data_IF_835256036541
#
_entry.id   IF_835256036541
#
_cell.length_a   1.000
_cell.length_b   1.000
_cell.length_c   1.000
_cell.angle_alpha   90.00
_cell.angle_beta   90.00
_cell.angle_gamma   90.00
#
_symmetry.space_group_name_H-M   'P 1'
#
loop_
_entity.id
_entity.type
_entity.pdbx_description
1 polymer ?
#
# COMPACT_ATOMS: atom_id res chain seq x y z
N UNK A 1 23.97 -20.76 -30.00
CA UNK A 1 23.98 -19.52 -30.18
C UNK A 1 23.12 -18.91 -29.35
N UNK A 2 22.87 -17.83 -30.12
CA UNK A 2 22.33 -16.06 -29.16
C UNK A 2 21.82 -15.50 -30.42
N UNK A 3 20.74 -14.47 -30.34
CA UNK A 3 19.71 -13.61 -31.32
C UNK A 3 19.25 -12.55 -30.34
N UNK A 4 19.80 -11.11 -31.05
CA UNK A 4 19.87 -9.84 -29.97
C UNK A 4 18.09 -9.78 -31.33
N UNK A 5 17.35 -8.83 -30.45
CA UNK A 5 15.70 -8.28 -30.92
C UNK A 5 15.95 -6.90 -30.67
N UNK A 6 15.26 -6.48 -31.57
CA UNK A 6 14.76 -5.45 -31.13
C UNK A 6 13.09 -4.88 -31.67
N UNK A 7 12.12 -5.35 -30.84
CA UNK A 7 11.41 -5.75 -30.69
C UNK A 7 11.02 -7.36 -30.94
N UNK A 8 10.49 -7.07 -32.65
CA UNK A 8 10.26 -8.58 -33.30
C UNK A 8 11.52 -8.77 -34.28
N UNK A 9 12.32 -7.14 -34.52
CA UNK A 9 13.46 -7.49 -35.91
C UNK A 9 14.76 -8.28 -35.19
N UNK A 10 15.43 -8.87 -35.48
CA UNK A 10 16.79 -9.43 -35.64
C UNK A 10 17.82 -8.52 -35.60
N UNK A 11 18.93 -7.89 -35.02
CA UNK A 11 19.94 -7.17 -34.75
C UNK A 11 21.04 -7.52 -35.18
N UNK A 12 22.09 -7.48 -35.65
CA UNK A 12 23.41 -7.90 -35.49
C UNK A 12 24.17 -7.20 -34.53
N UNK A 13 24.86 -7.87 -33.54
CA UNK A 13 26.03 -7.62 -32.71
C UNK A 13 25.73 -8.56 -31.80
N UNK A 14 26.40 -8.10 -30.79
CA UNK A 14 26.40 -8.71 -29.08
C UNK A 14 25.88 -7.75 -27.94
N UNK A 15 24.76 -6.44 -28.65
CA UNK A 15 24.64 -5.26 -27.59
C UNK A 15 23.26 -4.76 -27.85
N UNK A 16 22.53 -4.43 -27.24
CA UNK A 16 21.27 -3.81 -27.84
C UNK A 16 21.15 -2.64 -26.66
N UNK A 17 20.55 -1.04 -27.14
CA UNK A 17 19.96 -0.26 -26.16
C UNK A 17 18.89 0.13 -27.27
N UNK A 18 17.93 -0.46 -26.27
CA UNK A 18 16.30 0.21 -26.84
C UNK A 18 15.34 -0.33 -26.00
N UNK A 19 14.57 0.19 -25.81
CA UNK A 19 12.84 0.00 -25.02
C UNK A 19 12.42 -1.34 -24.78
N UNK A 20 12.68 -1.82 -26.33
CA UNK A 20 11.82 -3.59 -26.48
C UNK A 20 12.94 -4.31 -27.02
N UNK A 21 14.03 -3.97 -26.17
CA UNK A 21 15.39 -5.59 -26.14
C UNK A 21 14.67 -6.54 -25.26
N UNK A 22 15.35 -7.46 -26.60
CA UNK A 22 15.10 -8.92 -26.56
C UNK A 22 16.39 -9.82 -26.46
N UNK A 23 16.51 -11.01 -26.02
CA UNK A 23 17.41 -11.81 -26.34
C UNK A 23 16.82 -13.40 -26.30
N UNK A 24 17.20 -13.78 -27.24
CA UNK A 24 16.96 -15.25 -27.76
C UNK A 24 18.00 -15.94 -27.27
N UNK A 25 17.96 -17.05 -26.73
CA UNK A 25 19.25 -17.80 -26.66
C UNK A 25 18.93 -19.32 -27.02
N UNK A 26 20.02 -19.77 -28.30
CA UNK A 26 19.43 -21.28 -28.22
C UNK A 26 20.56 -22.37 -27.90
N UNK A 27 19.88 -23.77 -27.34
CA UNK A 27 20.78 -24.64 -26.63
C UNK A 27 20.58 -26.10 -27.91
N UNK A 28 22.06 -26.87 -28.10
CA UNK A 28 21.99 -28.20 -29.02
C UNK A 28 22.04 -29.01 -27.54
N UNK A 29 20.83 -30.04 -27.33
CA UNK A 29 20.16 -30.52 -26.24
C UNK A 29 20.17 -31.84 -26.60
N UNK A 30 20.55 -32.71 -26.19
CA UNK A 30 20.29 -34.60 -26.49
C UNK A 30 18.70 -34.57 -25.22
N UNK A 31 18.45 -35.67 -25.90
CA UNK A 31 16.82 -36.37 -24.78
C UNK A 31 17.66 -36.66 -23.40
N UNK A 32 16.60 -36.15 -22.26
CA UNK A 32 17.42 -35.87 -20.90
C UNK A 32 18.66 -34.92 -20.60
N UNK A 33 19.07 -34.69 -21.32
CA UNK A 33 19.51 -33.44 -20.99
C UNK A 33 19.18 -32.13 -20.42
N UNK A 34 19.35 -31.73 -19.30
CA UNK A 34 19.18 -30.44 -18.82
C UNK A 34 19.89 -29.34 -18.99
N UNK A 35 19.11 -28.12 -18.98
CA UNK A 35 20.07 -26.94 -19.05
C UNK A 35 19.77 -25.73 -18.11
N UNK A 36 20.69 -25.55 -17.11
CA UNK A 36 20.08 -24.37 -15.87
C UNK A 36 20.83 -23.02 -16.49
N UNK A 37 19.49 -22.05 -16.10
CA UNK A 37 19.92 -21.52 -16.09
C UNK A 37 20.04 -20.01 -15.02
N UNK A 38 20.83 -19.29 -14.60
CA UNK A 38 20.90 -17.93 -13.63
C UNK A 38 20.21 -16.76 -14.17
N UNK A 39 19.25 -16.18 -13.63
CA UNK A 39 18.99 -14.80 -13.92
C UNK A 39 18.81 -14.12 -13.06
N UNK A 40 19.48 -12.39 -12.45
CA UNK A 40 19.28 -11.72 -11.55
C UNK A 40 18.79 -10.37 -12.50
N UNK A 41 17.80 -9.66 -12.14
CA UNK A 41 17.43 -7.99 -12.78
C UNK A 41 17.68 -7.25 -11.18
N UNK A 42 17.90 -5.91 -11.35
CA UNK A 42 17.99 -4.57 -10.93
C UNK A 42 17.40 -3.29 -11.36
N UNK A 43 16.71 -2.54 -10.27
CA UNK A 43 16.29 -1.43 -10.42
C UNK A 43 17.12 -0.43 -10.50
N UNK A 44 18.58 -0.51 -9.97
CA UNK A 44 19.72 0.40 -9.32
C UNK A 44 20.15 0.77 -10.73
N UNK A 45 21.14 -0.65 -11.18
CA UNK A 45 21.68 -0.86 -12.18
C UNK A 45 22.33 -2.18 -12.75
N UNK A 46 23.06 -2.23 -13.52
CA UNK A 46 23.63 -3.28 -14.55
C UNK A 46 24.47 -4.07 -13.03
N UNK A 47 25.43 -3.19 -12.79
CA UNK A 47 26.58 -3.72 -11.76
C UNK A 47 25.44 -4.30 -10.12
N UNK A 48 25.04 -3.66 -10.31
CA UNK A 48 23.50 -4.51 -9.02
C UNK A 48 23.08 -5.62 -9.57
N UNK A 49 22.63 -5.68 -10.94
CA UNK A 49 21.75 -6.92 -11.24
C UNK A 49 23.76 -7.87 -11.12
N UNK A 50 24.70 -7.82 -11.52
CA UNK A 50 25.63 -8.48 -11.50
C UNK A 50 25.60 -9.10 -9.82
N UNK A 51 25.42 -8.29 -9.05
CA UNK A 51 25.95 -8.60 -7.66
C UNK A 51 24.60 -9.78 -7.32
N UNK A 52 23.40 -8.68 -7.41
CA UNK A 52 22.29 -9.99 -7.23
C UNK A 52 22.64 -11.49 -7.22
N UNK A 53 23.13 -11.67 -8.88
CA UNK A 53 22.78 -12.81 -9.41
C UNK A 53 24.51 -13.54 -8.35
N UNK A 54 25.39 -13.38 -8.08
CA UNK A 54 26.35 -13.80 -6.89
C UNK A 54 25.84 -13.79 -5.84
N UNK A 55 24.78 -13.21 -4.96
CA UNK A 55 24.04 -14.49 -4.15
C UNK A 55 23.73 -15.42 -3.62
N UNK A 56 23.54 -16.24 -5.49
CA UNK A 56 23.28 -17.44 -5.67
C UNK A 56 24.18 -18.39 -5.40
N UNK A 57 25.48 -17.66 -5.34
CA UNK A 57 27.16 -18.28 -4.94
C UNK A 57 27.27 -19.64 -6.15
N UNK A 58 27.38 -20.84 -5.55
CA UNK A 58 27.63 -21.83 -6.38
C UNK A 58 26.77 -23.27 -5.98
N UNK A 59 25.45 -22.36 -5.79
CA UNK A 59 24.08 -23.29 -4.99
C UNK A 59 23.58 -23.73 -6.53
N UNK A 60 23.26 -25.09 -6.66
CA UNK A 60 22.62 -26.07 -7.66
C UNK A 60 20.87 -25.80 -7.33
N UNK A 61 20.50 -25.95 -8.52
CA UNK A 61 18.61 -26.06 -8.34
C UNK A 61 17.92 -26.40 -7.02
N UNK A 62 18.27 -27.47 -6.35
CA UNK A 62 18.13 -28.22 -5.88
C UNK A 62 18.63 -27.53 -4.43
N UNK A 63 19.43 -27.05 -4.38
CA UNK A 63 20.17 -25.95 -3.19
C UNK A 63 19.42 -25.20 -3.18
N UNK A 64 19.13 -23.97 -4.02
CA UNK A 64 18.42 -23.21 -3.96
C UNK A 64 16.70 -23.36 -4.17
N UNK A 65 15.91 -24.31 -4.57
CA UNK A 65 14.79 -25.02 -3.55
C UNK A 65 14.52 -25.06 -2.42
N UNK A 66 15.72 -25.99 -2.10
CA UNK A 66 15.57 -25.97 -0.23
C UNK A 66 15.83 -25.09 0.59
N UNK A 67 16.50 -24.07 0.03
CA UNK A 67 16.21 -22.91 0.69
C UNK A 67 15.24 -21.98 0.55
N UNK A 68 14.78 -21.35 -0.34
CA UNK A 68 13.35 -21.12 -0.41
C UNK A 68 12.14 -21.73 0.48
N UNK A 69 12.08 -22.92 -0.01
CA UNK A 69 11.26 -23.71 1.27
C UNK A 69 11.47 -23.71 2.52
N UNK A 70 12.73 -23.64 2.83
CA UNK A 70 13.01 -23.08 4.40
C UNK A 70 12.94 -21.84 4.88
N UNK A 71 12.70 -20.99 4.45
CA UNK A 71 12.57 -19.41 4.53
C UNK A 71 10.60 -19.24 4.58
N UNK A 72 10.06 -20.12 3.04
CA UNK A 72 8.58 -20.78 3.49
C UNK A 72 8.27 -20.81 4.85
N UNK A 73 8.94 -21.94 5.00
CA UNK A 73 8.45 -22.59 6.25
C UNK A 73 8.79 -22.06 7.48
N UNK A 74 9.41 -20.93 7.85
CA UNK A 74 9.81 -20.31 8.24
C UNK A 74 8.77 -18.98 8.70
N UNK A 75 8.50 -18.72 8.22
CA UNK A 75 7.48 -17.55 7.44
C UNK A 75 5.88 -18.14 7.65
N UNK A 76 5.69 -19.10 7.15
CA UNK A 76 4.35 -19.42 7.37
C UNK A 76 4.22 -20.57 8.44
N UNK A 77 5.30 -20.59 9.45
CA UNK A 77 5.04 -21.22 10.55
C UNK A 77 5.39 -20.79 11.86
N UNK A 78 5.22 -19.48 11.53
CA UNK A 78 4.70 -18.15 13.02
C UNK A 78 3.31 -18.52 13.58
N UNK A 79 2.59 -19.15 12.57
CA UNK A 79 1.42 -19.38 12.98
C UNK A 79 0.98 -20.73 12.72
N UNK A 80 1.47 -21.43 13.65
CA UNK A 80 0.45 -22.73 14.03
C UNK A 80 -1.10 -23.41 14.17
N UNK A 81 -1.59 -24.09 13.44
CA UNK A 81 -3.08 -24.44 13.57
C UNK A 81 -2.86 -25.92 13.95
N UNK A 82 -3.67 -26.64 14.37
CA UNK A 82 -4.03 -27.45 15.02
C UNK A 82 -6.45 -27.73 14.92
N UNK A 83 -6.47 -29.25 15.04
CA UNK A 83 -7.43 -29.50 14.50
C UNK A 83 -8.62 -29.36 13.90
N UNK A 84 -7.95 -28.92 12.54
CA UNK A 84 -8.71 -29.07 10.97
C UNK A 84 -8.27 -30.14 10.04
N UNK A 85 -9.12 -30.40 9.24
CA UNK A 85 -9.29 -31.24 8.12
C UNK A 85 -7.78 -30.71 7.18
N UNK A 86 -7.94 -31.55 6.42
CA UNK A 86 -6.38 -31.33 5.46
C UNK A 86 -7.09 -30.47 4.62
N UNK A 87 -8.26 -30.31 3.91
CA UNK A 87 -9.09 -28.94 3.26
C UNK A 87 -8.92 -27.85 3.68
N UNK A 88 -8.81 -27.23 5.42
CA UNK A 88 -8.87 -26.44 5.65
C UNK A 88 -7.76 -25.74 6.35
N UNK A 89 -6.74 -27.00 6.38
CA UNK A 89 -5.28 -26.64 6.66
C UNK A 89 -4.32 -25.97 5.26
N UNK A 90 -4.87 -26.66 4.24
CA UNK A 90 -4.71 -25.74 3.19
C UNK A 90 -5.10 -24.46 2.75
N UNK A 91 -6.52 -24.23 2.88
CA UNK A 91 -6.89 -22.47 3.12
C UNK A 91 -6.37 -22.08 3.68
N UNK A 92 -5.95 -22.30 4.80
CA UNK A 92 -5.54 -21.62 6.05
C UNK A 92 -3.81 -20.91 5.69
N UNK A 93 -3.31 -21.62 4.96
CA UNK A 93 -1.64 -21.73 4.90
C UNK A 93 -1.77 -20.99 2.99
N UNK A 94 -2.35 -21.29 2.46
CA UNK A 94 -2.95 -20.99 1.32
C UNK A 94 -3.27 -19.71 1.38
N UNK A 95 -4.11 -19.30 2.35
CA UNK A 95 -4.37 -17.70 2.26
C UNK A 95 -3.20 -16.52 3.39
N UNK A 96 -2.75 -17.52 4.27
CA UNK A 96 -1.52 -16.70 4.95
C UNK A 96 -0.37 -16.33 4.32
N UNK A 97 0.00 -17.74 2.76
CA UNK A 97 0.55 -17.18 1.69
C UNK A 97 1.10 -16.00 1.16
N UNK A 98 -0.75 -15.81 0.83
CA UNK A 98 -1.39 -14.81 -0.12
C UNK A 98 -0.98 -13.25 0.51
N UNK A 99 -1.52 -13.56 2.09
CA UNK A 99 -0.93 -12.28 2.88
C UNK A 99 0.25 -11.61 3.10
N UNK A 100 1.45 -12.85 2.69
CA UNK A 100 2.55 -12.29 2.70
C UNK A 100 3.83 -11.77 1.66
N UNK A 101 2.67 -12.06 0.38
CA UNK A 101 2.94 -12.02 -0.97
C UNK A 101 3.00 -9.97 -1.30
N UNK A 102 2.61 -8.91 -0.49
CA UNK A 102 2.27 -7.72 -0.76
C UNK A 102 2.46 -7.28 0.88
N UNK A 103 2.92 -6.36 0.58
CA UNK A 103 4.16 -5.05 -0.16
C UNK A 103 4.93 -6.26 -0.82
N UNK A 104 5.51 -5.80 -1.81
CA UNK A 104 6.39 -6.35 -2.21
C UNK A 104 7.80 -5.16 -1.84
N UNK A 105 9.23 -6.16 -1.58
CA UNK A 105 10.61 -5.39 -1.68
C UNK A 105 10.70 -4.75 -2.85
N UNK A 106 10.96 -3.34 -2.65
CA UNK A 106 11.76 -2.83 -3.50
C UNK A 106 12.88 -1.84 -3.29
N UNK A 107 13.63 -2.74 -2.60
CA UNK A 107 15.43 -2.32 -2.32
C UNK A 107 16.13 -3.27 -2.27
N UNK A 108 17.35 -3.00 -2.48
CA UNK A 108 18.47 -3.69 -2.36
C UNK A 108 19.66 -3.75 -1.77
N UNK A 109 20.34 -4.87 -1.76
CA UNK A 109 21.53 -4.71 -1.04
C UNK A 109 22.70 -4.62 -1.79
N UNK A 110 23.70 -3.43 -1.63
CA UNK A 110 25.09 -3.55 -2.47
C UNK A 110 26.02 -4.22 -1.88
N UNK A 111 27.39 -4.21 -2.18
CA UNK A 111 28.76 -5.15 -1.84
C UNK A 111 28.90 -5.06 -0.98
N UNK A 112 28.64 -3.42 -0.33
CA UNK A 112 29.13 -3.23 0.95
C UNK A 112 27.60 -3.55 2.19
N UNK A 113 26.79 -3.88 2.08
CA UNK A 113 25.75 -4.22 3.03
C UNK A 113 25.04 -2.81 3.27
N UNK A 114 25.07 -2.25 2.39
CA UNK A 114 24.15 -1.02 2.36
C UNK A 114 22.75 -0.94 1.67
N UNK A 115 21.86 -0.91 2.35
CA UNK A 115 20.24 -0.76 2.09
C UNK A 115 19.76 0.29 0.85
N UNK A 116 19.93 0.01 -0.28
CA UNK A 116 19.83 1.08 -1.53
C UNK A 116 18.38 0.84 -2.19
N UNK A 117 17.65 1.82 -2.84
CA UNK A 117 16.81 1.48 -3.44
C UNK A 117 16.44 2.59 -4.63
N UNK A 118 15.92 2.23 -5.59
CA UNK A 118 15.53 4.11 -6.96
C UNK A 118 14.00 4.15 -6.61
N UNK A 119 14.35 5.48 -6.21
CA UNK A 119 13.31 6.25 -6.08
C UNK A 119 12.28 5.99 -7.09
N UNK A 120 11.01 5.55 -7.08
CA UNK A 120 10.01 5.61 -8.01
C UNK A 120 9.49 7.22 -8.12
N UNK A 121 9.66 7.94 -7.32
CA UNK A 121 9.11 9.45 -6.74
C UNK A 121 9.87 10.42 -7.37
N UNK A 122 11.49 10.10 -7.51
CA UNK A 122 12.56 11.26 -8.35
C UNK A 122 13.13 10.98 -9.00
N UNK A 123 13.08 9.54 -9.20
CA UNK A 123 14.42 8.67 -10.33
C UNK A 123 16.05 8.42 -9.82
N UNK A 124 16.25 9.44 -8.39
CA UNK A 124 17.56 8.73 -7.51
C UNK A 124 17.68 7.51 -7.02
N UNK A 125 18.66 7.22 -6.95
CA UNK A 125 19.32 5.86 -6.30
C UNK A 125 19.44 6.49 -4.99
N UNK A 126 18.74 6.04 -3.78
CA UNK A 126 18.99 6.40 -2.24
C UNK A 126 19.11 5.37 -1.37
N UNK A 127 19.44 5.65 -0.16
CA UNK A 127 19.71 5.03 0.89
C UNK A 127 18.32 4.67 1.63
N UNK A 128 17.90 2.97 2.35
CA UNK A 128 17.18 2.89 3.12
C UNK A 128 15.91 1.87 2.26
N UNK A 129 15.16 1.61 3.09
CA UNK A 129 14.29 0.89 2.53
C UNK A 129 12.77 1.35 1.42
N UNK A 130 12.32 0.58 0.80
CA UNK A 130 11.59 0.61 -0.18
C UNK A 130 10.25 -0.31 -0.50
N UNK A 131 9.22 -0.12 -0.40
CA UNK A 131 8.16 -1.21 -0.52
C UNK A 131 7.30 -0.46 -1.65
N UNK A 132 6.30 -1.64 -2.22
CA UNK A 132 5.81 -1.66 -3.51
C UNK A 132 4.82 -2.38 -3.78
N UNK A 133 3.73 -2.21 -4.88
CA UNK A 133 2.47 -3.19 -5.11
C UNK A 133 1.78 -3.50 -3.66
N UNK A 134 0.89 -2.04 -3.01
CA UNK A 134 -0.09 -2.44 -2.29
C UNK A 134 -0.88 -1.05 -2.10
N UNK A 135 -1.97 -1.25 -1.71
CA UNK A 135 -3.28 0.27 -1.64
C UNK A 135 -3.82 -0.22 -0.49
N UNK A 136 -3.42 0.68 0.33
CA UNK A 136 -4.05 1.13 1.61
C UNK A 136 -5.67 0.67 2.02
N UNK A 137 -6.58 1.22 1.11
CA UNK A 137 -7.75 0.92 1.45
C UNK A 137 -8.27 -0.30 1.48
N UNK A 138 -7.43 -1.22 0.37
CA UNK A 138 -7.75 -2.77 0.84
C UNK A 138 -7.08 -3.52 1.92
N UNK A 139 -5.85 -2.83 2.04
CA UNK A 139 -5.36 -3.64 3.05
C UNK A 139 -5.60 -3.14 4.89
N UNK A 140 -5.44 -1.83 5.39
CA UNK A 140 -5.50 -1.37 6.45
C UNK A 140 -6.41 -2.17 6.89
N UNK A 141 -7.22 -2.75 6.76
CA UNK A 141 -8.62 -3.09 7.65
C UNK A 141 -7.69 -4.22 8.45
N UNK A 142 -6.98 -5.44 7.85
CA UNK A 142 -6.85 -6.59 7.91
C UNK A 142 -5.43 -6.92 8.15
N UNK A 143 -4.80 -6.92 6.76
CA UNK A 143 -2.97 -7.56 6.53
C UNK A 143 -2.37 -6.10 7.47
N UNK A 144 -2.26 -4.86 7.54
CA UNK A 144 -1.07 -4.02 8.78
C UNK A 144 -1.85 -4.47 9.69
N UNK A 145 -2.50 -4.62 10.47
CA UNK A 145 -3.13 -4.93 11.40
C UNK A 145 -2.26 -6.17 11.80
N UNK A 146 -2.51 -7.70 11.02
CA UNK A 146 -1.77 -8.89 10.88
C UNK A 146 -0.24 -8.79 10.97
N UNK A 147 -0.04 -7.91 9.93
CA UNK A 147 1.98 -7.78 9.94
C UNK A 147 2.09 -6.79 11.12
N UNK A 148 1.36 -6.18 12.20
CA UNK A 148 1.84 -6.03 13.09
C UNK A 148 1.68 -6.87 14.16
N UNK A 149 1.20 -7.84 14.26
CA UNK A 149 0.93 -9.06 15.23
C UNK A 149 2.10 -9.89 14.87
N UNK A 150 2.23 -9.77 13.87
CA UNK A 150 3.19 -11.46 13.65
C UNK A 150 4.12 -11.38 13.12
N UNK A 151 4.00 -10.15 11.91
CA UNK A 151 5.58 -9.89 11.16
C UNK A 151 6.37 -8.58 11.64
N UNK A 152 6.25 -7.83 12.80
CA UNK A 152 6.36 -6.39 13.02
C UNK A 152 7.70 -6.23 12.70
N UNK A 153 8.87 -7.32 12.35
CA UNK A 153 9.86 -6.79 11.67
C UNK A 153 9.89 -6.31 10.28
N UNK A 154 9.31 -7.03 9.55
CA UNK A 154 9.00 -6.85 8.09
C UNK A 154 7.87 -5.45 7.54
N UNK A 155 7.00 -4.64 9.00
CA UNK A 155 6.14 -3.82 9.15
C UNK A 155 6.94 -2.44 9.29
N UNK A 156 7.66 -2.43 10.15
CA UNK A 156 9.10 -1.57 10.46
C UNK A 156 9.83 -1.02 9.53
N UNK A 157 10.09 -1.75 8.52
CA UNK A 157 10.96 -2.09 7.39
C UNK A 157 10.00 -1.44 6.54
N UNK A 158 8.71 -1.62 6.21
CA UNK A 158 7.53 -1.04 5.74
C UNK A 158 7.60 0.44 5.89
N UNK A 159 7.57 0.74 7.09
CA UNK A 159 7.41 1.91 7.82
C UNK A 159 8.46 3.23 7.12
N UNK A 160 9.88 2.44 7.27
CA UNK A 160 10.41 2.89 7.03
C UNK A 160 10.77 3.31 5.54
N UNK A 161 10.29 2.76 4.88
CA UNK A 161 9.63 3.09 2.99
C UNK A 161 8.90 3.57 3.21
N UNK A 162 7.33 3.70 3.74
CA UNK A 162 6.54 4.92 3.87
C UNK A 162 7.29 6.39 4.43
N UNK A 163 8.20 6.55 5.20
CA UNK A 163 8.56 8.00 5.30
C UNK A 163 10.16 8.30 4.51
N UNK A 164 10.64 7.79 3.75
CA UNK A 164 11.44 7.09 2.49
C UNK A 164 10.42 8.48 1.28
N UNK A 165 9.25 7.63 1.16
CA UNK A 165 8.06 7.89 0.33
C UNK A 165 7.73 9.05 0.30
N UNK A 166 7.58 9.66 1.39
CA UNK A 166 7.20 11.09 1.97
C UNK A 166 8.58 12.00 1.63
N UNK A 167 9.57 11.76 2.61
CA UNK A 167 10.55 12.23 2.31
C UNK A 167 10.98 12.78 0.06
N UNK A 168 10.89 11.69 -0.24
CA UNK A 168 10.88 12.12 -1.76
C UNK A 168 10.04 12.80 -2.30
N UNK A 169 8.33 12.29 -2.41
CA UNK A 169 7.54 12.75 -2.96
C UNK A 169 6.68 14.04 -2.14
N UNK A 170 7.21 14.14 -0.52
CA UNK A 170 6.17 15.08 0.13
C UNK A 170 4.38 14.76 0.41
N UNK A 171 4.23 13.19 -0.26
CA UNK A 171 3.26 12.22 0.16
C UNK A 171 3.68 11.33 0.72
N UNK A 172 2.61 10.45 1.38
CA UNK A 172 2.14 9.28 1.54
C UNK A 172 1.45 8.85 0.46
N UNK A 173 2.27 7.39 -0.09
CA UNK A 173 1.31 6.63 -1.16
C UNK A 173 -0.30 6.44 -0.51
N UNK A 174 -0.92 6.18 -1.69
CA UNK A 174 -2.56 5.41 -1.09
C UNK A 174 -2.46 4.52 -1.52
N UNK A 175 -1.93 4.21 -2.85
CA UNK A 175 -1.77 3.38 -3.79
C UNK A 175 -0.30 3.36 -4.44
N UNK A 176 0.68 2.31 -4.05
CA UNK A 176 2.28 2.26 -4.41
C UNK A 176 2.44 1.23 -5.52
N UNK A 177 2.73 1.30 -7.01
CA UNK A 177 2.65 0.84 -8.06
C UNK A 177 3.57 0.96 -8.93
N UNK A 178 4.53 0.65 -9.00
CA UNK A 178 5.56 1.71 -8.14
C UNK A 178 5.31 3.33 -8.00
N UNK A 179 5.50 3.73 -6.99
CA UNK A 179 4.95 5.32 -6.90
C UNK A 179 3.89 5.32 -6.69
N UNK A 180 3.15 6.43 -7.01
CA UNK A 180 1.76 7.00 -6.97
C UNK A 180 0.91 6.76 -7.85
N UNK A 181 -0.23 5.90 -7.61
CA UNK A 181 -0.85 5.48 -8.71
C UNK A 181 -2.39 6.09 -8.60
N UNK A 182 -3.14 6.47 -9.17
CA UNK A 182 -4.16 7.51 -9.26
C UNK A 182 -5.15 6.15 -9.03
N UNK A 183 -5.46 5.59 -7.78
CA UNK A 183 -6.35 4.42 -7.32
C UNK A 183 -7.26 4.70 -5.95
N UNK A 184 -8.20 3.80 -6.09
CA UNK A 184 -8.86 4.02 -4.78
C UNK A 184 -9.29 5.75 -3.95
N UNK A 185 -10.01 5.39 -3.17
CA UNK A 185 -10.34 6.62 -1.75
C UNK A 185 -9.81 6.74 -0.71
N UNK A 186 -9.90 7.10 -0.05
CA UNK A 186 -9.21 7.78 1.58
C UNK A 186 -8.00 8.23 0.96
N UNK A 187 -7.62 8.06 2.68
CA UNK A 187 -6.14 8.37 2.76
C UNK A 187 -5.42 7.90 3.90
N UNK A 188 -6.02 6.17 3.61
CA UNK A 188 -5.59 5.57 4.88
C UNK A 188 -4.31 5.10 4.67
N UNK A 189 -3.26 5.22 4.08
CA UNK A 189 -2.07 5.80 4.78
C UNK A 189 -2.01 5.73 6.52
N UNK A 190 -2.78 6.77 6.73
CA UNK A 190 -3.21 7.51 7.96
C UNK A 190 -3.15 6.68 9.20
N UNK A 191 -4.35 5.33 8.65
CA UNK A 191 -4.51 4.23 9.23
C UNK A 191 -2.99 3.37 9.60
N UNK A 192 -2.55 2.73 8.04
CA UNK A 192 -1.63 2.40 8.71
C UNK A 192 -0.75 2.54 9.71
N UNK A 193 0.23 3.98 9.27
CA UNK A 193 1.16 4.78 9.91
C UNK A 193 0.70 4.92 11.16
N UNK A 194 -0.81 4.94 11.82
CA UNK A 194 -1.26 4.99 12.78
C UNK A 194 -1.00 3.88 13.83
N UNK A 195 -1.48 2.86 13.29
CA UNK A 195 -1.40 1.60 13.84
C UNK A 195 0.02 0.65 14.19
N UNK A 196 0.67 1.34 13.60
CA UNK A 196 2.24 0.71 13.69
C UNK A 196 2.97 1.28 14.38
N UNK A 197 2.46 2.95 14.46
CA UNK A 197 2.87 3.64 15.60
C UNK A 197 2.51 3.03 17.21
N UNK A 198 1.48 3.43 17.20
CA UNK A 198 0.50 2.99 18.22
C UNK A 198 1.05 1.71 18.89
N UNK A 199 1.14 0.71 18.28
CA UNK A 199 1.75 -0.64 18.47
C UNK A 199 3.49 -0.81 18.93
N UNK A 200 4.08 0.21 18.54
CA UNK A 200 5.59 0.27 18.79
C UNK A 200 6.42 -0.35 17.90
N UNK A 201 5.77 -0.80 16.30
CA UNK A 201 6.36 -1.36 15.57
C UNK A 201 7.03 -0.12 14.93
N UNK A 202 6.77 1.01 14.80
CA UNK A 202 7.68 2.43 13.59
C UNK A 202 8.71 2.25 14.06
N UNK A 203 9.65 2.38 13.61
CA UNK A 203 11.04 2.95 13.99
C UNK A 203 10.80 4.39 14.38
N UNK A 204 11.56 4.42 15.66
CA UNK A 204 11.89 5.97 16.68
C UNK A 204 11.73 7.16 15.90
N UNK A 205 13.20 6.77 15.07
CA UNK A 205 13.33 8.05 14.06
C UNK A 205 12.64 8.31 12.48
N UNK A 206 11.77 7.74 12.56
CA UNK A 206 10.79 7.67 11.08
C UNK A 206 9.19 8.15 11.66
N UNK A 207 8.98 7.92 13.45
CA UNK A 207 7.43 8.74 14.03
C UNK A 207 7.66 10.10 13.61
N UNK A 208 8.30 10.92 13.89
CA UNK A 208 8.03 12.75 13.75
C UNK A 208 7.70 13.05 12.23
N UNK A 209 8.77 11.59 11.44
CA UNK A 209 8.25 11.90 9.64
C UNK A 209 7.08 11.53 9.18
N UNK A 210 6.29 10.31 9.67
CA UNK A 210 5.30 9.97 8.81
C UNK A 210 3.98 10.60 10.05
N UNK A 211 4.30 11.15 10.96
CA UNK A 211 3.15 11.92 12.37
C UNK A 211 3.55 13.44 11.04
N UNK A 212 4.29 13.54 10.39
CA UNK A 212 3.81 14.90 9.69
C UNK A 212 3.21 14.68 8.40
N UNK A 213 3.42 13.92 7.79
CA UNK A 213 2.89 13.11 6.45
C UNK A 213 1.59 12.96 6.22
N UNK A 214 1.10 12.21 7.62
CA UNK A 214 -0.05 12.28 7.41
C UNK A 214 -0.64 13.84 7.37
N UNK A 215 -0.10 14.27 8.91
CA UNK A 215 -0.75 15.94 9.07
C UNK A 215 -0.63 16.60 7.64
N UNK A 216 0.45 16.60 6.38
CA UNK A 216 0.30 17.04 5.59
C UNK A 216 -0.34 16.85 4.56
N UNK A 217 -1.17 15.33 4.78
CA UNK A 217 -1.68 14.69 3.27
C UNK A 217 -3.18 14.99 3.50
N UNK A 218 -3.09 15.63 5.22
CA UNK A 218 -4.91 16.28 5.46
C UNK A 218 -5.21 17.23 4.78
N UNK A 219 -4.26 17.99 4.09
CA UNK A 219 -4.21 19.56 3.55
C UNK A 219 -4.12 19.58 2.44
N UNK A 220 -4.09 18.71 1.77
CA UNK A 220 -3.44 18.84 0.04
C UNK A 220 -3.97 17.58 -0.55
N UNK A 221 -3.71 17.52 -2.13
CA UNK A 221 -3.80 16.90 -2.77
C UNK A 221 -2.46 16.86 -3.64
N UNK A 222 -2.22 15.72 -4.48
CA UNK A 222 -1.07 15.60 -5.52
C UNK A 222 -1.63 15.96 -6.22
N UNK A 223 -0.40 16.67 -6.89
CA UNK A 223 -1.03 17.41 -8.13
C UNK A 223 -1.43 16.98 -9.35
N UNK A 224 -0.86 15.66 -9.60
CA UNK A 224 -1.94 14.47 -11.02
C UNK A 224 -2.35 13.64 -10.52
N UNK A 225 -2.20 12.87 -8.93
CA UNK A 225 -3.04 11.74 -8.62
C UNK A 225 -3.56 12.16 -7.21
N UNK A 226 -5.36 12.38 -7.65
CA UNK A 226 -6.03 13.08 -7.13
C UNK A 226 -6.51 11.88 -5.64
N UNK A 227 -6.12 10.68 -5.92
CA UNK A 227 -6.18 9.39 -5.37
C UNK A 227 -5.27 9.86 -4.11
N UNK A 228 -4.49 10.18 -4.32
CA UNK A 228 -3.03 10.82 -3.09
C UNK A 228 -3.28 12.18 -2.52
N UNK A 229 -3.02 11.88 -0.99
CA UNK A 229 -3.75 13.19 -0.28
C UNK A 229 -5.26 12.89 -0.28
N UNK A 230 -5.57 13.96 -0.21
CA UNK A 230 -7.30 13.96 0.07
C UNK A 230 -7.97 14.67 -0.98
N UNK A 231 -8.73 14.61 -2.13
CA UNK A 231 -9.24 15.20 -2.83
C UNK A 231 -10.59 16.12 -2.42
N UNK A 232 -11.02 17.16 -2.13
CA UNK A 232 -11.92 18.08 -1.80
C UNK A 232 -11.80 18.20 -0.46
N UNK A 233 -10.16 18.37 -0.13
CA UNK A 233 -9.62 18.36 1.29
C UNK A 233 -9.95 20.07 1.72
N UNK A 234 -10.33 21.07 0.98
CA UNK A 234 -10.99 22.32 0.98
C UNK A 234 -12.59 22.03 1.90
N UNK A 235 -13.24 21.39 1.11
CA UNK A 235 -14.83 21.09 1.23
C UNK A 235 -14.76 20.50 2.33
N UNK A 236 -13.97 19.51 2.60
CA UNK A 236 -14.12 18.51 4.00
C UNK A 236 -13.67 19.26 5.03
N UNK A 237 -12.24 20.29 5.04
CA UNK A 237 -12.19 21.24 6.14
C UNK A 237 -13.04 22.17 6.72
N UNK A 238 -14.07 22.82 5.59
CA UNK A 238 -15.03 23.65 5.97
C UNK A 238 -16.73 23.49 6.43
N UNK A 239 -16.84 22.33 5.51
CA UNK A 239 -18.05 21.84 5.72
C UNK A 239 -18.49 20.62 6.57
N UNK A 240 -17.02 20.10 6.99
CA UNK A 240 -16.97 18.83 6.88
C UNK A 240 -17.51 17.51 6.44
N UNK A 241 -17.37 18.02 5.36
CA UNK A 241 -17.66 16.52 4.84
C UNK A 241 -17.21 17.26 2.71
N UNK A 242 -17.25 15.88 1.87
CA UNK A 242 -16.82 16.72 0.33
C UNK A 242 -18.56 16.86 -0.18
N UNK A 243 -18.88 17.69 -0.79
CA UNK A 243 -20.32 17.77 -1.21
C UNK A 243 -20.25 16.41 -2.80
N UNK A 244 -21.57 16.59 -2.76
CA UNK A 244 -21.55 15.29 -4.29
C UNK A 244 -21.99 16.60 -5.36
N UNK A 245 -22.01 17.70 -5.79
CA UNK A 245 -22.38 18.72 -6.94
C UNK A 245 -21.17 19.42 -6.85
N UNK A 246 -19.71 18.81 -6.52
CA UNK A 246 -18.62 19.60 -6.77
C UNK A 246 -17.99 18.90 -7.58
N UNK A 247 -18.22 17.52 -8.37
CA UNK A 247 -17.41 17.39 -9.35
C UNK A 247 -16.19 16.61 -8.96
N UNK A 248 -16.53 15.91 -7.65
CA UNK A 248 -15.76 14.86 -7.16
C UNK A 248 -16.33 13.39 -6.51
N UNK A 249 -15.97 12.55 -7.47
CA UNK A 249 -16.69 11.24 -7.11
C UNK A 249 -16.25 10.79 -5.84
N UNK A 250 -17.65 9.53 -5.25
CA UNK A 250 -17.23 8.59 -4.37
C UNK A 250 -16.87 9.98 -3.13
N UNK A 251 -17.70 10.93 -3.27
CA UNK A 251 -17.99 11.76 -1.96
C UNK A 251 -18.33 11.73 -1.00
N UNK A 252 -19.13 10.84 -0.71
CA UNK A 252 -19.90 10.18 0.87
C UNK A 252 -18.67 9.38 1.51
N UNK A 253 -18.02 8.54 0.28
CA UNK A 253 -17.23 7.14 0.75
C UNK A 253 -15.85 8.08 1.18
N UNK A 254 -15.23 9.30 0.51
CA UNK A 254 -14.17 9.81 0.85
C UNK A 254 -14.46 10.76 2.38
N UNK A 255 -15.56 10.99 2.37
CA UNK A 255 -16.13 11.84 3.72
C UNK A 255 -16.09 10.84 5.14
N UNK A 256 -16.29 9.94 4.49
CA UNK A 256 -15.97 8.65 5.98
C UNK A 256 -15.12 8.35 5.92
N UNK A 257 -14.10 7.73 4.96
CA UNK A 257 -12.72 7.33 5.54
C UNK A 257 -11.88 8.30 5.89
N UNK A 258 -11.72 9.87 5.52
CA UNK A 258 -11.26 10.93 6.45
C UNK A 258 -12.13 11.14 7.66
N UNK A 259 -13.02 11.06 8.17
CA UNK A 259 -13.57 10.93 9.07
C UNK A 259 -12.63 9.89 10.00
N UNK A 260 -12.56 8.41 9.48
CA UNK A 260 -11.66 7.46 10.20
C UNK A 260 -10.41 8.18 10.40
N UNK A 261 -9.40 8.51 9.33
CA UNK A 261 -8.11 8.74 9.54
C UNK A 261 -8.08 9.76 10.43
N UNK A 262 -9.10 10.85 10.56
CA UNK A 262 -9.02 11.72 11.73
C UNK A 262 -9.06 11.04 13.04
N UNK A 263 -9.76 10.06 13.47
CA UNK A 263 -9.76 9.20 14.24
C UNK A 263 -8.30 8.75 14.37
N UNK A 264 -7.66 8.20 13.83
CA UNK A 264 -6.00 8.07 13.72
C UNK A 264 -5.36 9.02 14.15
N UNK A 265 -5.40 10.09 13.53
CA UNK A 265 -4.87 11.62 13.90
C UNK A 265 -4.91 11.72 15.29
N UNK A 266 -6.70 11.48 15.68
CA UNK A 266 -6.60 11.94 16.98
C UNK A 266 -6.02 11.37 18.29
N UNK A 267 -5.71 9.83 17.81
CA UNK A 267 -4.54 9.06 18.90
C UNK A 267 -3.69 8.77 18.54
N UNK A 268 -3.02 9.66 17.44
CA UNK A 268 -1.49 9.62 17.34
C UNK A 268 -1.57 11.10 18.20
N UNK A 269 -2.41 12.41 18.16
CA UNK A 269 -2.23 13.38 18.62
C UNK A 269 -2.13 13.18 20.27
N UNK A 270 -3.31 12.44 20.69
CA UNK A 270 -3.38 12.04 22.28
C UNK A 270 -1.89 11.45 22.88
N UNK A 271 -1.40 10.78 22.26
CA UNK A 271 -0.21 9.81 22.17
C UNK A 271 1.31 10.78 22.34
N UNK A 272 1.11 11.52 21.03
CA UNK A 272 2.45 12.67 20.96
C UNK A 272 2.04 13.57 22.30
N UNK A 273 0.74 13.82 22.83
CA UNK A 273 0.32 15.05 23.74
C UNK A 273 0.37 16.37 22.83
N UNK A 274 0.27 16.80 21.27
CA UNK A 274 0.07 17.37 20.97
C UNK A 274 -1.40 17.88 20.94
N UNK A 275 -2.03 18.90 21.99
CA UNK A 275 -3.46 19.15 22.23
C UNK A 275 -3.47 20.13 21.25
N UNK A 276 -3.18 20.78 20.21
CA UNK A 276 -3.54 21.47 19.27
C UNK A 276 -4.50 20.83 18.31
N UNK A 277 -3.44 19.77 17.68
CA UNK A 277 -4.01 18.35 16.54
C UNK A 277 -5.17 17.77 17.93
N UNK A 278 -5.21 17.43 19.29
CA UNK A 278 -5.86 16.29 19.98
C UNK A 278 -7.34 17.17 19.72
N UNK A 279 -7.73 18.37 20.28
CA UNK A 279 -8.80 19.27 19.92
C UNK A 279 -9.63 19.20 18.54
N UNK A 280 -8.81 19.71 17.25
CA UNK A 280 -9.17 19.79 16.03
C UNK A 280 -9.53 18.25 15.73
N UNK A 281 -8.96 17.33 15.94
CA UNK A 281 -9.32 15.53 15.51
C UNK A 281 -10.39 15.87 16.43
N UNK A 282 -10.53 15.93 17.70
CA UNK A 282 -11.95 15.49 18.57
C UNK A 282 -13.14 15.24 18.15
N UNK A 283 -13.30 16.57 17.15
CA UNK A 283 -14.04 17.34 16.55
C UNK A 283 -14.35 16.73 14.84
N UNK A 284 -13.63 16.69 13.99
CA UNK A 284 -13.39 16.12 12.54
C UNK A 284 -13.34 14.46 12.32
N UNK A 285 -13.35 14.32 13.65
CA UNK A 285 -13.74 12.51 13.46
C UNK A 285 -14.66 12.04 13.37
N UNK A 286 -15.98 13.09 13.48
CA UNK A 286 -17.45 13.08 13.46
C UNK A 286 -17.95 13.00 12.25
N UNK A 287 -17.28 13.73 11.62
CA UNK A 287 -18.13 14.62 10.36
C UNK A 287 -18.44 13.16 9.28
N UNK A 288 -18.23 12.15 9.45
CA UNK A 288 -19.13 10.96 8.86
C UNK A 288 -20.66 11.32 9.30
N UNK A 289 -21.13 12.26 10.33
CA UNK A 289 -22.71 12.31 10.41
C UNK A 289 -23.15 13.15 9.76
N UNK A 290 -22.20 13.89 8.95
CA UNK A 290 -22.64 15.09 8.02
C UNK A 290 -23.34 14.42 6.89
N UNK A 291 -22.76 13.18 6.63
CA UNK A 291 -23.55 12.48 5.33
C UNK A 291 -24.46 11.25 5.65
N UNK A 292 -24.86 10.94 6.87
CA UNK A 292 -25.83 10.40 7.57
C UNK A 292 -27.38 11.08 7.39
N UNK A 293 -28.52 10.39 6.36
CA UNK A 293 -29.65 11.18 6.60
C UNK A 293 -30.54 10.45 7.43
N UNK A 294 -31.03 11.05 8.23
CA UNK A 294 -31.23 10.52 9.54
C UNK A 294 -33.04 10.02 9.16
N UNK A 295 -33.49 10.65 7.94
CA UNK A 295 -34.51 10.69 7.38
C UNK A 295 -34.91 9.37 6.64
N UNK A 296 -34.15 8.89 5.62
CA UNK A 296 -33.86 7.37 5.24
C UNK A 296 -32.76 6.65 6.33
N UNK A 297 -32.05 6.89 6.91
CA UNK A 297 -31.51 5.57 7.85
C UNK A 297 -30.05 5.75 7.18
N UNK A 298 -29.44 6.34 5.85
CA UNK A 298 -28.51 5.73 5.35
C UNK A 298 -27.77 6.94 5.46
N UNK A 299 -26.72 5.99 5.03
CA UNK A 299 -25.34 7.23 4.49
C UNK A 299 -25.64 7.42 3.08
N UNK A 300 -25.61 8.90 2.63
CA UNK A 300 -26.25 9.38 1.37
C UNK A 300 -25.13 10.82 0.89
N UNK A 301 -25.01 11.26 -0.43
CA UNK A 301 -24.66 12.53 -0.98
C UNK A 301 -25.11 13.53 -0.40
N UNK A 302 -24.09 14.69 0.00
CA UNK A 302 -24.57 15.58 0.36
C UNK A 302 -24.24 17.12 -0.61
N UNK A 303 -25.14 18.03 -1.06
CA UNK A 303 -25.27 18.84 -1.57
C UNK A 303 -24.93 20.31 -0.42
N UNK A 304 -23.68 20.72 -1.58
CA UNK A 304 -23.22 21.95 -1.33
C UNK A 304 -24.20 23.11 -0.66
N UNK A 305 -25.15 23.23 -1.03
CA UNK A 305 -26.16 23.79 0.03
C UNK A 305 -26.46 23.23 1.67
N UNK A 306 -26.67 21.88 1.98
CA UNK A 306 -26.54 21.27 2.69
C UNK A 306 -27.68 19.83 3.06
N UNK A 307 -28.44 20.09 1.70
CA UNK A 307 -29.43 19.50 1.09
C UNK A 307 -28.97 17.21 1.13
N UNK A 308 -29.71 17.07 1.12
CA UNK A 308 -29.31 15.36 0.76
C UNK A 308 -29.81 15.43 -1.30
N UNK A 309 -28.24 14.36 -1.16
CA UNK A 309 -28.66 14.54 -2.88
C UNK A 309 -30.04 13.44 -3.57
N UNK A 310 -30.63 14.04 -4.09
CA UNK A 310 -31.93 13.26 -5.03
C UNK A 310 -31.83 13.12 -6.66
N UNK A 311 -32.80 12.36 -7.29
CA UNK A 311 -33.79 11.04 -6.51
C UNK A 311 -32.41 10.21 -5.75
N UNK A 312 -33.01 9.49 -4.80
CA UNK A 312 -32.11 8.39 -3.93
C UNK A 312 -32.66 7.35 -3.88
N UNK A 313 -31.39 6.12 -4.08
CA UNK A 313 -31.92 4.68 -3.70
C UNK A 313 -30.89 4.12 -2.99
N UNK A 314 -31.02 3.52 -2.31
CA UNK A 314 -29.89 3.16 -0.76
C UNK A 314 -29.45 1.42 -1.98
N UNK A 315 -29.63 1.43 -2.60
CA UNK A 315 -29.46 0.46 -3.84
C UNK A 315 -28.55 0.52 -4.90
N UNK A 316 -28.40 1.90 -5.18
CA UNK A 316 -27.79 2.15 -6.24
C UNK A 316 -26.45 1.83 -6.01
N UNK A 317 -25.28 1.02 -6.81
CA UNK A 317 -24.26 1.12 -6.84
C UNK A 317 -22.90 1.96 -7.18
N UNK A 318 -21.98 2.47 -6.93
CA UNK A 318 -21.38 3.58 -6.97
C UNK A 318 -21.70 4.75 -6.78
N UNK A 319 -21.47 5.90 -7.38
CA UNK A 319 -22.03 7.68 -7.40
C UNK A 319 -21.37 8.18 -6.05
N UNK A 320 -22.07 8.41 -5.43
CA UNK A 320 -21.13 8.77 -4.28
C UNK A 320 -20.47 7.64 -2.86
N UNK A 321 -20.46 6.53 -3.47
CA UNK A 321 -19.61 5.28 -2.87
C UNK A 321 -18.80 4.56 -3.82
N UNK A 322 -17.54 4.10 -3.33
CA UNK A 322 -16.67 3.26 -3.73
C UNK A 322 -17.07 1.42 -4.17
N UNK A 323 -16.99 0.65 -4.89
CA UNK A 323 -17.20 -0.40 -5.48
C UNK A 323 -18.67 -0.75 -4.27
N UNK A 324 -19.80 0.12 -4.03
CA UNK A 324 -20.73 -0.90 -3.42
C UNK A 324 -21.56 0.65 -3.45
N UNK A 325 -22.66 0.44 -2.45
CA UNK A 325 -23.91 1.39 -2.05
C UNK A 325 -24.06 1.77 -0.75
N UNK A 326 -25.23 2.48 -0.32
CA UNK A 326 -25.83 2.62 0.87
C UNK A 326 -26.04 2.05 1.62
N UNK A 327 -25.83 0.59 1.78
CA UNK A 327 -26.30 -0.46 2.74
C UNK A 327 -24.91 -0.58 3.26
N UNK A 328 -23.93 -1.21 2.54
CA UNK A 328 -22.52 -1.01 2.26
C UNK A 328 -21.67 -0.41 3.57
N UNK A 329 -22.16 1.20 2.91
CA UNK A 329 -21.63 2.07 3.91
C UNK A 329 -22.19 2.66 4.96
N UNK A 330 -23.60 2.29 5.11
CA UNK A 330 -24.10 2.20 6.36
C UNK A 330 -23.75 1.28 7.41
N UNK A 331 -23.18 0.37 6.95
CA UNK A 331 -22.83 -0.93 7.50
C UNK A 331 -21.14 -0.86 8.00
N UNK A 332 -20.39 -0.12 7.12
CA UNK A 332 -19.12 0.26 7.51
C UNK A 332 -18.90 1.36 8.67
N UNK A 333 -20.17 1.70 9.34
CA UNK A 333 -20.49 2.57 10.40
C UNK A 333 -20.12 1.81 11.68
N UNK A 334 -20.91 0.69 11.55
CA UNK A 334 -20.77 -0.45 12.92
C UNK A 334 -19.59 -1.46 12.69
N UNK A 335 -18.64 -1.27 12.02
CA UNK A 335 -17.14 -1.80 12.02
C UNK A 335 -16.19 -1.03 12.01
N UNK A 336 -16.21 0.27 12.07
CA UNK A 336 -15.61 1.26 11.92
C UNK A 336 -15.55 1.45 13.37
N UNK A 337 -14.54 1.70 14.26
CA UNK A 337 -14.17 1.79 16.02
C UNK A 337 -15.06 3.29 15.99
N UNK A 338 -16.12 3.63 15.60
CA UNK A 338 -17.19 4.71 16.45
C UNK A 338 -17.20 4.70 17.54
N UNK A 339 -16.37 5.57 19.02
CA UNK A 339 -16.84 5.80 19.94
C UNK A 339 -18.14 5.27 20.01
N UNK A 340 -18.62 3.97 20.37
CA UNK A 340 -19.90 3.64 21.32
C UNK A 340 -19.89 4.18 22.58
N UNK A 341 -19.38 5.73 23.06
CA UNK A 341 -19.75 6.15 24.49
C UNK A 341 -20.45 7.97 23.72
#
# INVERSE_FOLDING_TARGET
DFQIYDGTKPVEGEQLVGEHALVRVGFETRRGEQVTVRAASSFISQMQAVQNLEELGKDDFETVKAKAQAHWDEVLGRIEVEGGTTDQYRTFYSCLYRSTLFPRKFYEIDKNGNILHYSPYNGEVLPGYMYTDTGFWDTFRSLFPLLNLVYPSVNAEIQAGLANAYRESGFLPEWASPGHRGCMVGNNSASVVSDAILKGVTPEEDIATLYEAMLAGRRKVHPTVSSTGRWGYEYYNTLGYVPYDVNIPENAARTLEYAYDDFCGYQLARMTGNKFYEEIFSRVMYNYRNVFDKESGFMRGRLKDGKFQAPFSPYKWGDAFTEGNSWHYTCLLYTSPSPRD
#
